data_IF_506416665352
#
_entry.id   IF_506416665352
#
_cell.length_a   1.000
_cell.length_b   1.000
_cell.length_c   1.000
_cell.angle_alpha   90.00
_cell.angle_beta   90.00
_cell.angle_gamma   90.00
#
_symmetry.space_group_name_H-M   'P 1'
#
loop_
_entity.id
_entity.type
_entity.pdbx_description
1 polymer ?
#
# COMPACT_ATOMS: atom_id res chain seq x y z
N UNK A 1 9.20 21.29 4.54
CA UNK A 1 8.27 20.25 5.19
C UNK A 1 8.77 19.42 4.81
N UNK A 2 9.66 18.11 5.37
CA UNK A 2 9.17 16.57 4.76
C UNK A 2 8.34 15.98 4.18
N UNK A 3 8.10 15.41 2.64
CA UNK A 3 7.29 14.50 2.27
C UNK A 3 6.88 13.37 2.97
N UNK A 4 5.72 13.18 3.50
CA UNK A 4 4.95 12.04 4.23
C UNK A 4 5.49 10.59 3.13
N UNK A 5 5.95 9.84 3.58
CA UNK A 5 5.65 8.24 3.17
C UNK A 5 4.92 7.93 3.73
N UNK A 6 3.44 7.25 2.48
CA UNK A 6 2.38 6.80 2.69
C UNK A 6 2.19 5.41 2.07
N UNK A 7 2.15 4.43 2.95
CA UNK A 7 2.07 3.34 2.18
C UNK A 7 0.20 2.99 2.24
N UNK A 8 -0.16 2.54 1.16
CA UNK A 8 -1.33 2.05 0.89
C UNK A 8 -1.80 0.98 0.33
N UNK A 9 -2.23 0.22 1.27
CA UNK A 9 -3.07 -1.16 0.94
C UNK A 9 -4.37 -1.62 0.20
N UNK A 10 -4.60 -2.34 -1.09
CA UNK A 10 -6.01 -2.09 -0.88
C UNK A 10 -6.24 -1.02 -2.36
N UNK A 11 -5.11 -0.58 -3.37
CA UNK A 11 -5.20 0.29 -4.32
C UNK A 11 -6.17 0.17 -5.29
N UNK A 12 -6.10 -1.00 -5.42
CA UNK A 12 -6.79 -1.64 -7.03
C UNK A 12 -8.33 -1.78 -6.65
N UNK A 13 -9.03 -1.67 -5.30
CA UNK A 13 -10.15 -1.49 -4.81
C UNK A 13 -10.93 -0.35 -5.32
N UNK A 14 -12.07 0.01 -5.14
CA UNK A 14 -13.19 1.29 -5.03
C UNK A 14 -12.36 2.19 -4.56
N UNK A 15 -12.63 2.37 -2.80
CA UNK A 15 -12.12 2.84 -2.10
C UNK A 15 -10.55 3.69 -1.97
N UNK A 16 -9.86 2.22 -2.57
CA UNK A 16 -8.34 2.78 -2.49
C UNK A 16 -7.93 3.52 -3.79
N UNK A 17 -8.75 3.23 -4.93
CA UNK A 17 -8.53 4.28 -5.95
C UNK A 17 -8.87 5.79 -5.35
N UNK A 18 -9.57 5.81 -5.14
CA UNK A 18 -10.03 7.84 -4.69
C UNK A 18 -8.93 7.96 -3.55
N UNK A 19 -8.19 7.42 -2.51
CA UNK A 19 -7.28 7.54 -1.89
C UNK A 19 -5.78 8.02 -2.32
N UNK A 20 -5.42 6.39 -3.52
CA UNK A 20 -3.94 6.89 -4.22
C UNK A 20 -4.27 8.21 -5.04
N UNK A 21 -5.34 8.77 -5.57
CA UNK A 21 -5.55 9.49 -6.67
C UNK A 21 -5.33 10.79 -6.06
N UNK A 22 -6.06 10.84 -4.03
CA UNK A 22 -5.75 12.27 -4.12
C UNK A 22 -4.68 12.32 -3.06
N UNK A 23 -4.04 11.17 -2.89
CA UNK A 23 -2.35 11.21 -1.83
C UNK A 23 -1.70 11.74 -3.26
N UNK A 24 -1.73 11.22 -4.91
CA UNK A 24 -0.76 11.72 -5.50
C UNK A 24 -0.63 12.87 -5.71
N UNK A 25 -2.16 14.03 -5.91
CA UNK A 25 -2.65 15.17 -6.14
C UNK A 25 -1.60 16.32 -4.82
N UNK A 26 -2.04 15.83 -3.93
CA UNK A 26 -1.43 16.34 -2.94
C UNK A 26 0.15 16.08 -2.39
N UNK A 27 1.05 15.57 -3.49
CA UNK A 27 2.01 15.09 -3.40
C UNK A 27 2.84 14.34 -2.63
N UNK A 28 1.94 13.51 -2.13
CA UNK A 28 2.74 12.71 -1.00
C UNK A 28 3.60 11.61 -1.69
N UNK A 29 4.59 11.15 -1.02
CA UNK A 29 5.22 9.77 -1.48
C UNK A 29 4.33 8.55 -1.06
N UNK A 30 3.53 8.20 -2.45
CA UNK A 30 2.76 7.40 -2.38
C UNK A 30 3.45 6.02 -2.67
N UNK A 31 3.85 4.59 -1.98
CA UNK A 31 3.67 3.16 -1.87
C UNK A 31 2.90 2.37 -2.14
N UNK A 32 2.25 1.41 -2.96
CA UNK A 32 1.51 0.87 -3.16
C UNK A 32 1.79 -0.23 -2.74
N UNK A 33 1.13 -0.71 -1.94
CA UNK A 33 1.19 -2.50 -1.37
C UNK A 33 0.64 -3.20 -2.28
N UNK A 34 1.00 -4.60 -3.03
CA UNK A 34 -0.11 -4.95 -3.62
C UNK A 34 0.16 -6.49 -3.73
N UNK A 35 -0.86 -7.16 -4.02
CA UNK A 35 -0.36 -8.56 -4.23
C UNK A 35 0.29 -9.13 -6.05
N UNK A 36 1.10 -10.08 -5.61
CA UNK A 36 2.17 -10.21 -6.30
C UNK A 36 1.10 -10.41 -8.08
N UNK A 37 0.19 -11.34 -8.15
CA UNK A 37 -1.03 -11.36 -9.31
C UNK A 37 -1.28 -10.39 -9.60
N UNK A 38 -1.44 -9.33 -8.92
CA UNK A 38 -2.30 -7.86 -9.27
C UNK A 38 -1.47 -6.80 -9.57
N UNK A 39 -0.03 -6.86 -9.31
CA UNK A 39 1.01 -5.67 -9.75
C UNK A 39 0.42 -5.00 -11.18
N UNK A 40 0.11 -6.06 -12.08
CA UNK A 40 0.28 -5.49 -13.44
C UNK A 40 -1.22 -5.01 -13.82
N UNK A 41 -2.17 -4.89 -12.80
CA UNK A 41 -3.55 -4.27 -13.21
C UNK A 41 -3.72 -2.94 -13.60
N UNK A 42 -4.64 -2.50 -14.68
CA UNK A 42 -4.57 -1.17 -15.17
C UNK A 42 -4.14 -0.49 -14.24
N UNK A 43 -5.11 -0.39 -13.39
CA UNK A 43 -5.07 0.90 -12.41
C UNK A 43 -4.27 1.23 -11.61
N UNK A 44 -3.01 0.28 -11.13
CA UNK A 44 -2.00 0.30 -10.49
C UNK A 44 -1.10 0.71 -11.32
N UNK A 45 -0.95 0.12 -12.50
CA UNK A 45 0.11 0.62 -13.74
C UNK A 45 -0.09 2.32 -13.99
N UNK A 46 -1.44 2.48 -13.70
CA UNK A 46 -1.90 3.91 -13.88
C UNK A 46 -1.46 4.64 -12.97
N UNK A 47 -1.62 4.54 -11.70
CA UNK A 47 -1.06 4.93 -10.77
C UNK A 47 0.65 5.13 -10.56
N UNK A 48 1.01 4.14 -11.07
CA UNK A 48 2.70 3.83 -10.63
C UNK A 48 3.00 4.63 -12.02
N UNK A 49 2.63 5.17 -13.51
CA UNK A 49 2.85 6.49 -14.10
C UNK A 49 2.48 7.90 -13.59
N UNK A 50 1.60 7.69 -13.00
CA UNK A 50 1.19 9.08 -11.93
C UNK A 50 2.44 9.36 -10.96
N UNK A 51 3.28 8.47 -10.01
CA UNK A 51 4.31 8.61 -9.26
C UNK A 51 4.36 7.73 -8.29
N UNK A 52 3.27 6.43 -8.24
CA UNK A 52 3.24 5.79 -7.28
C UNK A 52 4.49 4.84 -7.27
N UNK A 53 4.87 4.62 -6.35
CA UNK A 53 5.74 2.92 -6.00
C UNK A 53 5.02 1.76 -5.70
N UNK A 54 5.27 0.85 -6.67
CA UNK A 54 4.71 -0.20 -6.38
C UNK A 54 5.42 -1.65 -6.06
N UNK A 55 4.71 -2.16 -4.47
CA UNK A 55 5.43 -3.21 -3.94
C UNK A 55 4.49 -4.21 -3.81
N UNK A 56 5.09 -5.04 -4.10
CA UNK A 56 4.50 -6.50 -4.19
C UNK A 56 4.96 -7.36 -2.56
N UNK A 57 3.86 -7.91 -2.23
CA UNK A 57 3.78 -8.07 -0.95
C UNK A 57 3.36 -9.67 -0.97
N UNK A 58 3.25 -10.09 -0.11
CA UNK A 58 2.13 -11.58 0.50
C UNK A 58 1.84 -11.47 2.28
N UNK A 59 0.51 -11.53 2.17
CA UNK A 59 0.16 -11.17 3.31
C UNK A 59 0.27 -12.56 4.45
N UNK A 60 0.87 -13.56 3.73
CA UNK A 60 1.34 -14.63 4.36
C UNK A 60 2.61 -14.84 4.84
N UNK A 61 3.77 -13.86 4.22
CA UNK A 61 5.10 -13.48 4.62
C UNK A 61 5.21 -11.95 5.06
N UNK A 62 5.26 -12.33 5.95
CA UNK A 62 5.70 -11.05 6.77
C UNK A 62 6.34 -10.20 6.76
N UNK A 63 7.58 -10.99 6.69
CA UNK A 63 9.04 -10.02 6.23
C UNK A 63 8.94 -9.32 4.82
N UNK A 64 7.68 -9.73 3.31
CA UNK A 64 7.62 -9.32 2.64
C UNK A 64 7.15 -7.76 3.03
N UNK A 65 6.03 -7.96 3.69
CA UNK A 65 5.15 -6.83 4.12
C UNK A 65 6.29 -5.87 5.46
N UNK A 66 7.22 -6.25 6.31
CA UNK A 66 7.95 -5.13 6.87
C UNK A 66 8.75 -4.76 6.11
N UNK A 67 9.59 -5.31 4.31
CA UNK A 67 10.69 -4.62 3.83
C UNK A 67 10.11 -3.26 3.18
N UNK A 68 8.35 -3.93 2.69
CA UNK A 68 7.84 -3.03 2.13
C UNK A 68 7.42 -1.69 2.90
N UNK A 69 7.25 -1.84 4.07
CA UNK A 69 7.39 -0.75 5.44
C UNK A 69 8.10 -0.17 5.59
N UNK A 70 9.80 -0.41 5.35
CA UNK A 70 10.66 0.38 5.86
C UNK A 70 10.77 1.99 5.64
N UNK A 71 11.17 2.79 6.51
CA UNK A 71 11.30 4.18 6.14
C UNK A 71 9.53 4.83 5.72
N UNK A 72 8.19 3.96 6.07
CA UNK A 72 6.96 4.33 5.70
C UNK A 72 6.62 5.15 6.90
N UNK A 73 6.16 6.70 6.78
CA UNK A 73 5.49 7.47 8.10
C UNK A 73 4.43 6.86 8.28
N UNK A 74 3.10 6.47 7.06
CA UNK A 74 1.79 6.17 7.68
C UNK A 74 1.53 4.83 6.87
N UNK A 75 0.76 3.95 7.20
CA UNK A 75 0.02 3.22 6.63
C UNK A 75 -1.54 3.24 6.93
N UNK A 76 -1.99 3.16 5.73
CA UNK A 76 -3.50 3.09 5.32
C UNK A 76 -3.95 1.89 4.56
N UNK A 77 -4.97 1.10 5.19
CA UNK A 77 -5.67 0.00 4.78
C UNK A 77 -6.94 0.35 4.18
N UNK A 78 -7.33 0.34 2.36
CA UNK A 78 -8.67 0.58 2.43
C UNK A 78 -9.07 -1.00 1.90
N UNK A 79 -8.40 -2.52 1.92
CA UNK A 79 -8.63 -3.78 1.95
C UNK A 79 -10.20 -4.32 1.95
N UNK A 80 -10.62 -4.96 1.41
CA UNK A 80 -11.81 -5.29 1.35
C UNK A 80 -12.21 -6.11 2.70
N UNK A 81 -13.62 -5.77 3.07
CA UNK A 81 -14.33 -6.60 4.28
C UNK A 81 -14.09 -7.52 4.45
N UNK A 82 -13.68 -8.87 3.40
CA UNK A 82 -13.61 -10.09 3.06
C UNK A 82 -12.29 -10.49 3.88
N UNK A 83 -11.67 -9.66 3.57
CA UNK A 83 -9.82 -9.25 3.95
C UNK A 83 -9.62 -8.83 5.23
N UNK A 84 -10.29 -8.14 5.70
CA UNK A 84 -10.28 -7.54 7.30
C UNK A 84 -8.91 -8.34 8.51
N UNK A 85 -9.40 -9.09 8.38
CA UNK A 85 -8.70 -10.46 9.08
C UNK A 85 -7.27 -10.82 8.48
N UNK A 86 -7.56 -11.33 7.44
CA UNK A 86 -6.10 -11.88 7.00
C UNK A 86 -5.31 -11.00 6.46
N UNK A 87 -5.78 -9.77 5.49
CA UNK A 87 -4.70 -8.89 5.37
C UNK A 87 -4.44 -7.75 6.86
N UNK A 88 -5.39 -6.82 7.65
CA UNK A 88 -5.00 -6.14 8.42
C UNK A 88 -3.92 -6.65 9.57
N UNK A 89 -4.26 -7.87 9.63
CA UNK A 89 -3.70 -8.77 11.19
C UNK A 89 -1.76 -8.49 10.46
N UNK A 90 -1.74 -9.09 9.34
CA UNK A 90 -0.45 -8.91 9.34
C UNK A 90 0.19 -7.79 9.27
N UNK A 91 -0.62 -6.68 8.63
CA UNK A 91 0.17 -5.09 8.25
C UNK A 91 0.11 -4.85 9.68
N UNK A 92 -0.58 -4.80 10.95
CA UNK A 92 -0.16 -4.83 12.12
C UNK A 92 0.94 -5.08 12.82
N UNK A 93 0.97 -6.09 12.40
CA UNK A 93 2.82 -6.66 13.16
C UNK A 93 3.82 -6.63 12.57
N UNK A 94 3.40 -6.33 11.04
CA UNK A 94 4.61 -5.66 10.19
C UNK A 94 4.97 -4.30 10.64
N UNK A 95 3.95 -3.67 10.51
CA UNK A 95 3.97 -2.02 11.32
C UNK A 95 4.97 -2.14 12.39
N UNK A 96 4.44 -2.94 13.54
CA UNK A 96 5.30 -2.62 14.73
C UNK A 96 6.35 -3.42 14.30
N UNK A 97 6.84 -3.96 13.36
CA UNK A 97 7.93 -4.59 13.70
C UNK A 97 9.04 -3.38 12.39
N UNK A 98 8.71 -3.07 11.64
CA UNK A 98 8.98 -2.12 10.84
C UNK A 98 9.66 -0.52 11.34
N UNK A 99 8.74 -0.42 12.56
CA UNK A 99 8.97 1.06 13.38
C UNK A 99 10.13 0.58 14.18
#
# INVERSE_FOLDING_TARGET
MSTKTVALAGANGYVGKAFAKEFLQQGLDLRILTRGESINSAPLQEFKSKGASLHAISYDDEASIVKALQGVDVVVSTVAGTALVSAQVPLIKAAKAAA
#
